data_IF_404726946974
#
_entry.id   IF_404726946974
#
_cell.length_a   1.000
_cell.length_b   1.000
_cell.length_c   1.000
_cell.angle_alpha   90.00
_cell.angle_beta   90.00
_cell.angle_gamma   90.00
#
_symmetry.space_group_name_H-M   'P 1'
#
loop_
_entity.id
_entity.type
_entity.pdbx_description
1 polymer ?
#
# COMPACT_ATOMS: atom_id res chain seq x y z
N UNK A 1 -11.79 75.58 22.55
CA UNK A 1 -12.47 74.85 22.26
C UNK A 1 -11.70 73.74 22.45
N UNK A 2 -11.77 72.79 23.59
CA UNK A 2 -10.84 71.57 23.65
C UNK A 2 -12.23 70.82 24.70
N UNK A 3 -12.67 69.35 24.64
CA UNK A 3 -13.12 68.98 25.66
C UNK A 3 -14.98 68.27 25.04
N UNK A 4 -14.34 66.62 24.40
CA UNK A 4 -14.96 65.97 23.89
C UNK A 4 -13.99 64.34 23.32
N UNK A 5 -13.26 63.92 23.97
CA UNK A 5 -13.04 62.60 24.23
C UNK A 5 -13.10 61.72 25.08
N UNK A 6 -13.94 62.23 26.06
CA UNK A 6 -14.35 60.94 27.21
C UNK A 6 -15.08 59.57 27.11
N UNK A 7 -15.79 59.58 26.04
CA UNK A 7 -16.90 58.59 25.95
C UNK A 7 -16.98 57.61 24.93
N UNK A 8 -15.23 57.56 24.52
CA UNK A 8 -15.19 56.12 23.55
C UNK A 8 -14.54 54.43 24.39
N UNK A 9 -14.05 54.99 25.38
CA UNK A 9 -13.40 54.05 26.02
C UNK A 9 -13.77 53.14 27.23
N UNK A 10 -14.91 53.21 27.56
CA UNK A 10 -15.86 52.37 28.31
C UNK A 10 -16.85 51.12 28.37
N UNK A 11 -17.11 50.92 26.05
CA UNK A 11 -17.76 49.92 26.03
C UNK A 11 -16.82 49.00 25.59
N UNK A 12 -15.19 48.68 25.94
CA UNK A 12 -14.74 48.09 24.75
C UNK A 12 -13.97 46.79 25.48
N UNK A 13 -13.78 46.89 27.31
CA UNK A 13 -13.81 46.53 27.98
C UNK A 13 -14.65 44.96 28.62
N UNK A 14 -16.03 45.14 28.32
CA UNK A 14 -16.84 44.56 28.26
C UNK A 14 -16.63 43.51 27.30
N UNK A 15 -16.43 43.95 26.41
CA UNK A 15 -16.66 42.97 24.93
C UNK A 15 -15.24 42.57 25.25
N UNK A 16 -14.27 43.12 25.30
CA UNK A 16 -13.02 42.06 25.42
C UNK A 16 -12.89 41.12 26.68
N UNK A 17 -13.51 41.44 27.69
CA UNK A 17 -13.73 40.26 28.49
C UNK A 17 -14.74 38.78 28.40
N UNK A 18 -16.02 39.61 27.45
CA UNK A 18 -16.95 38.67 27.51
C UNK A 18 -16.07 37.97 26.28
N UNK A 19 -15.23 37.90 25.11
CA UNK A 19 -14.63 37.77 24.37
C UNK A 19 -13.24 36.40 25.15
N UNK A 20 -12.77 36.88 25.82
CA UNK A 20 -12.34 36.35 26.79
C UNK A 20 -12.86 35.43 27.36
N UNK A 21 -13.60 35.65 28.35
CA UNK A 21 -14.01 34.47 28.78
C UNK A 21 -14.55 33.31 27.84
N UNK A 22 -15.60 34.13 26.56
CA UNK A 22 -15.69 32.96 25.29
C UNK A 22 -14.77 32.24 25.07
N UNK A 23 -13.54 32.81 25.01
CA UNK A 23 -12.48 32.19 24.12
C UNK A 23 -11.54 31.10 25.61
N UNK A 24 -11.69 31.63 26.64
CA UNK A 24 -11.46 30.66 27.32
C UNK A 24 -11.93 29.63 27.81
N UNK A 25 -13.28 29.55 27.97
CA UNK A 25 -14.73 28.62 27.47
C UNK A 25 -14.34 27.68 26.45
N UNK A 26 -14.52 28.20 25.55
CA UNK A 26 -14.37 27.03 24.22
C UNK A 26 -12.95 26.75 24.15
N UNK A 27 -11.88 27.52 24.99
CA UNK A 27 -10.29 26.05 24.81
C UNK A 27 -10.81 25.35 26.15
N UNK A 28 -11.32 25.90 26.97
CA UNK A 28 -11.76 24.75 28.20
C UNK A 28 -12.86 23.49 27.76
N UNK A 29 -13.32 23.88 26.93
CA UNK A 29 -14.49 22.90 26.30
C UNK A 29 -13.57 22.29 25.21
N UNK A 30 -12.84 22.78 24.45
CA UNK A 30 -12.17 22.31 23.38
C UNK A 30 -10.78 20.99 24.30
N UNK A 31 -9.97 21.90 25.41
CA UNK A 31 -9.22 20.96 25.99
C UNK A 31 -10.15 20.08 26.96
N UNK A 32 -11.18 20.20 27.65
CA UNK A 32 -12.29 18.93 28.19
C UNK A 32 -12.70 17.79 27.25
N UNK A 33 -13.03 18.31 25.74
CA UNK A 33 -12.97 17.41 24.39
C UNK A 33 -11.80 16.96 24.51
N UNK A 34 -10.69 17.49 24.36
CA UNK A 34 -9.37 16.60 23.64
C UNK A 34 -9.28 15.92 25.12
N UNK A 35 -9.36 16.07 26.14
CA UNK A 35 -9.54 15.19 27.48
C UNK A 35 -9.94 14.35 27.29
N UNK A 36 -11.38 14.55 27.14
CA UNK A 36 -12.73 13.45 26.91
C UNK A 36 -12.06 12.49 25.90
N UNK A 37 -11.29 12.80 24.79
CA UNK A 37 -10.72 11.87 23.57
C UNK A 37 -9.76 11.20 23.65
N UNK A 38 -8.83 11.64 25.13
CA UNK A 38 -7.54 11.09 25.39
C UNK A 38 -8.20 10.26 26.33
N UNK A 39 -8.95 10.38 27.00
CA UNK A 39 -9.82 9.65 27.93
C UNK A 39 -10.87 8.47 27.55
N UNK A 40 -10.82 8.15 26.32
CA UNK A 40 -11.46 6.98 25.69
C UNK A 40 -11.41 5.57 25.73
N UNK A 41 -11.33 5.75 27.40
CA UNK A 41 -11.34 4.03 28.06
C UNK A 41 -11.96 3.52 27.52
N UNK A 42 -13.49 3.71 26.96
CA UNK A 42 -14.31 2.62 26.34
C UNK A 42 -14.12 2.37 25.31
N UNK A 43 -13.07 0.74 25.69
CA UNK A 43 -12.79 -0.05 24.73
C UNK A 43 -13.86 -0.64 23.83
N UNK A 44 -14.63 -0.46 24.09
CA UNK A 44 -16.24 -0.77 22.68
C UNK A 44 -15.83 -0.33 21.39
N UNK A 45 -15.73 -1.36 20.47
CA UNK A 45 -15.58 -0.97 19.12
C UNK A 45 -16.67 -0.79 18.45
N UNK A 46 -17.52 0.49 17.80
CA UNK A 46 -18.31 1.31 17.28
C UNK A 46 -18.46 -0.10 15.86
N UNK A 47 -20.01 -0.87 15.88
CA UNK A 47 -20.55 -1.69 14.81
C UNK A 47 -20.28 -1.08 13.51
N UNK A 48 -20.05 -0.02 12.98
CA UNK A 48 -19.66 0.09 11.73
C UNK A 48 -17.92 0.54 11.41
N UNK A 49 -17.28 -0.06 12.54
CA UNK A 49 -15.88 -0.17 12.38
C UNK A 49 -15.06 -1.49 11.89
N UNK A 50 -16.85 -2.51 11.80
CA UNK A 50 -16.07 -3.82 11.84
C UNK A 50 -16.72 -3.70 9.76
N UNK A 51 -17.13 -2.89 8.93
CA UNK A 51 -17.29 -2.99 8.15
C UNK A 51 -15.73 -3.09 7.17
N UNK A 52 -15.09 -2.22 7.63
CA UNK A 52 -13.08 -2.80 7.36
C UNK A 52 -13.03 -4.16 7.06
N UNK A 53 -12.94 -4.67 8.28
CA UNK A 53 -12.83 -6.22 8.12
C UNK A 53 -13.81 -7.25 7.06
N UNK A 54 -14.56 -6.73 7.21
CA UNK A 54 -15.63 -7.46 6.11
C UNK A 54 -15.41 -7.00 4.55
N UNK A 55 -15.54 -5.76 4.43
CA UNK A 55 -14.88 -5.17 3.28
C UNK A 55 -13.86 -6.19 2.96
N UNK A 56 -12.54 -5.89 3.44
CA UNK A 56 -11.28 -6.43 3.47
C UNK A 56 -11.29 -8.37 2.80
N UNK A 57 -11.99 -9.04 3.81
CA UNK A 57 -12.64 -10.05 3.78
C UNK A 57 -13.56 -10.07 1.66
N UNK A 58 -14.20 -9.59 1.72
CA UNK A 58 -14.85 -9.73 0.22
C UNK A 58 -14.12 -9.12 -0.95
N UNK A 59 -13.30 -8.16 -1.11
CA UNK A 59 -12.20 -8.47 -1.58
C UNK A 59 -11.75 -9.05 -2.01
N UNK A 60 -11.12 -10.21 -0.89
CA UNK A 60 -10.46 -11.38 -1.02
C UNK A 60 -10.79 -12.49 -1.64
N UNK A 61 -12.29 -12.41 -1.23
CA UNK A 61 -13.27 -13.24 -1.65
C UNK A 61 -13.21 -13.51 -2.81
N UNK A 62 -13.61 -11.51 -3.55
CA UNK A 62 -13.71 -11.64 -5.08
C UNK A 62 -12.39 -11.74 -5.85
N UNK A 63 -11.38 -11.30 -5.49
CA UNK A 63 -10.00 -11.79 -5.88
C UNK A 63 -9.92 -13.03 -6.14
N UNK A 64 -10.18 -13.99 -4.93
CA UNK A 64 -10.20 -15.59 -5.35
C UNK A 64 -11.30 -15.96 -6.85
N UNK A 65 -12.17 -15.17 -7.04
CA UNK A 65 -12.91 -15.88 -7.77
C UNK A 65 -12.43 -15.48 -9.37
N UNK A 66 -12.34 -14.12 -9.29
CA UNK A 66 -11.62 -13.75 -10.49
C UNK A 66 -10.18 -14.47 -11.02
N UNK A 67 -9.47 -15.07 -9.93
CA UNK A 67 -8.52 -15.93 -9.90
C UNK A 67 -9.16 -16.71 -10.53
N UNK A 68 -9.72 -17.69 -9.94
CA UNK A 68 -10.39 -19.06 -10.38
C UNK A 68 -11.18 -18.90 -12.13
N UNK A 69 -11.60 -17.54 -12.15
CA UNK A 69 -12.13 -17.06 -14.00
C UNK A 69 -11.47 -17.52 -14.78
N UNK A 70 -9.91 -16.75 -14.21
CA UNK A 70 -8.87 -16.48 -15.49
C UNK A 70 -8.15 -17.46 -15.41
N UNK A 71 -7.92 -18.58 -14.51
CA UNK A 71 -7.45 -19.75 -14.97
C UNK A 71 -7.75 -20.75 -14.89
N UNK A 72 -9.40 -20.83 -15.47
CA UNK A 72 -10.01 -21.73 -16.57
C UNK A 72 -10.25 -21.66 -17.73
N UNK A 73 -9.53 -20.49 -18.54
CA UNK A 73 -9.27 -20.34 -19.71
C UNK A 73 -8.05 -20.92 -19.78
N UNK A 74 -8.00 -21.55 -21.46
CA UNK A 74 -6.99 -22.23 -21.81
C UNK A 74 -5.67 -21.47 -22.01
N UNK A 75 -4.19 -22.01 -21.92
CA UNK A 75 -2.90 -21.31 -21.67
C UNK A 75 -2.46 -20.52 -23.34
N UNK A 76 -3.44 -21.78 -24.31
CA UNK A 76 -2.66 -21.52 -26.08
C UNK A 76 -2.59 -22.67 -26.27
N UNK A 77 -1.63 -22.48 -27.31
CA UNK A 77 -0.65 -23.59 -27.97
C UNK A 77 0.21 -23.85 -27.39
N UNK A 78 1.22 -25.18 -27.32
CA UNK A 78 2.21 -25.38 -26.73
C UNK A 78 3.81 -24.60 -26.62
N UNK A 79 3.73 -23.93 -27.95
CA UNK A 79 4.66 -22.91 -28.09
C UNK A 79 4.13 -21.77 -26.86
N UNK A 80 2.85 -20.98 -27.05
CA UNK A 80 2.64 -19.57 -26.16
C UNK A 80 2.98 -20.77 -24.25
N UNK A 81 2.52 -21.60 -24.40
CA UNK A 81 2.72 -22.24 -22.97
C UNK A 81 4.24 -22.40 -22.10
N UNK A 82 5.69 -23.02 -23.53
CA UNK A 82 6.78 -23.02 -23.33
C UNK A 82 7.10 -21.23 -23.04
N UNK A 83 6.79 -20.24 -23.84
CA UNK A 83 7.34 -18.95 -23.90
C UNK A 83 6.94 -18.13 -21.97
N UNK A 84 5.63 -18.36 -22.01
CA UNK A 84 4.93 -17.79 -20.87
C UNK A 84 5.50 -19.03 -19.40
N UNK A 85 5.99 -20.20 -19.85
CA UNK A 85 7.35 -20.92 -18.85
C UNK A 85 8.05 -20.24 -18.67
N UNK A 86 9.19 -20.30 -19.08
CA UNK A 86 10.43 -18.93 -19.52
C UNK A 86 10.28 -17.75 -18.91
N UNK A 87 9.24 -16.95 -19.08
CA UNK A 87 8.78 -15.36 -18.51
C UNK A 87 8.61 -15.85 -16.94
N UNK A 88 7.86 -16.95 -16.88
CA UNK A 88 7.40 -17.10 -15.36
C UNK A 88 8.43 -17.45 -14.28
N UNK A 89 9.32 -18.45 -14.94
CA UNK A 89 10.42 -18.48 -14.12
C UNK A 89 11.60 -17.53 -13.71
N UNK A 90 11.88 -17.15 -15.00
CA UNK A 90 12.44 -15.31 -14.86
C UNK A 90 12.36 -14.62 -13.99
N UNK A 91 11.25 -14.30 -14.19
CA UNK A 91 10.11 -13.67 -12.89
C UNK A 91 10.41 -13.88 -11.61
N UNK A 92 10.16 -15.30 -11.17
CA UNK A 92 10.38 -15.62 -9.71
C UNK A 92 11.64 -16.00 -9.59
N UNK A 93 12.69 -16.43 -10.22
CA UNK A 93 14.25 -16.09 -10.42
C UNK A 93 14.57 -14.57 -9.80
N UNK A 94 14.05 -13.57 -10.82
CA UNK A 94 13.88 -12.07 -10.34
C UNK A 94 14.30 -12.48 -8.67
N UNK A 95 12.62 -12.80 -8.44
CA UNK A 95 11.85 -11.94 -6.94
C UNK A 95 12.42 -12.64 -5.73
N UNK A 96 13.11 -13.68 -6.06
CA UNK A 96 13.62 -14.55 -5.18
C UNK A 96 14.71 -14.11 -4.78
N UNK A 97 15.53 -13.65 -5.69
CA UNK A 97 16.84 -12.65 -5.86
C UNK A 97 16.10 -11.65 -5.09
N UNK A 98 15.68 -10.97 -5.78
CA UNK A 98 15.33 -9.38 -4.61
C UNK A 98 15.01 -9.45 -3.52
N UNK A 99 13.88 -10.48 -3.05
CA UNK A 99 13.73 -10.76 -1.49
C UNK A 99 14.45 -10.88 -0.50
N UNK A 100 15.57 -11.94 -1.35
CA UNK A 100 16.52 -12.18 -0.16
C UNK A 100 17.52 -11.06 0.21
N UNK A 101 17.75 -9.83 -1.01
CA UNK A 101 18.17 -8.80 -0.49
C UNK A 101 17.62 -7.92 0.38
N UNK A 102 16.41 -7.91 -0.10
CA UNK A 102 15.30 -6.85 0.77
C UNK A 102 15.02 -7.85 2.17
N UNK A 103 14.81 -8.80 2.09
CA UNK A 103 15.31 -9.32 3.67
C UNK A 103 16.07 -9.29 4.45
N UNK A 104 17.80 -9.23 4.16
CA UNK A 104 18.50 -8.55 4.87
C UNK A 104 18.42 -7.68 5.22
N UNK A 105 18.23 -6.74 4.44
CA UNK A 105 17.71 -4.97 4.80
C UNK A 105 16.59 -4.90 6.27
N UNK A 106 16.08 -5.80 6.10
CA UNK A 106 14.65 -5.67 6.86
C UNK A 106 14.86 -6.38 7.79
N UNK A 107 16.23 -7.54 7.80
CA UNK A 107 16.78 -7.46 9.12
C UNK A 107 17.33 -6.30 10.12
N UNK A 108 18.39 -5.67 8.95
CA UNK A 108 18.78 -4.29 9.84
C UNK A 108 17.87 -2.98 10.55
N UNK A 109 17.29 -2.93 9.46
CA UNK A 109 16.22 -1.87 10.34
C UNK A 109 15.40 -2.32 11.54
N UNK A 110 14.77 -3.61 11.07
CA UNK A 110 14.70 -4.70 12.07
C UNK A 110 14.66 -4.54 14.15
N UNK A 111 16.34 -4.48 13.56
CA UNK A 111 17.28 -4.56 14.82
C UNK A 111 17.25 -3.29 15.20
N UNK A 112 17.54 -2.34 14.10
CA UNK A 112 17.43 -0.68 14.63
C UNK A 112 16.59 -0.22 15.33
N UNK A 113 14.71 -0.52 14.98
CA UNK A 113 13.79 -0.40 15.53
C UNK A 113 13.56 -0.75 16.70
N UNK A 114 13.92 -1.91 16.94
CA UNK A 114 13.87 -2.79 18.29
C UNK A 114 15.15 -2.11 19.12
N UNK A 115 16.13 -1.71 19.13
CA UNK A 115 16.97 -0.65 19.75
C UNK A 115 16.24 0.65 20.44
N UNK A 116 15.60 1.04 19.32
CA UNK A 116 15.18 2.46 19.42
C UNK A 116 13.44 2.36 20.76
N UNK A 117 13.18 0.65 20.50
CA UNK A 117 11.90 0.90 20.76
C UNK A 117 12.18 -0.05 22.32
N UNK A 118 13.07 -0.61 23.00
CA UNK A 118 13.30 -1.64 23.79
C UNK A 118 14.37 -1.06 24.58
N UNK A 119 15.74 -0.64 23.41
CA UNK A 119 16.78 -0.20 24.46
C UNK A 119 16.70 1.57 24.98
N UNK A 120 16.25 2.13 24.16
CA UNK A 120 16.10 3.85 24.11
C UNK A 120 14.56 4.09 24.82
N UNK A 121 13.61 3.30 24.38
CA UNK A 121 12.04 3.37 25.07
C UNK A 121 11.93 4.64 24.29
N UNK A 122 12.43 5.12 23.07
CA UNK A 122 11.80 6.65 22.68
C UNK A 122 10.71 5.93 21.60
N UNK A 123 10.78 4.35 20.87
CA UNK A 123 9.62 4.05 20.33
C UNK A 123 8.35 3.22 20.65
N UNK A 124 7.05 3.01 20.75
CA UNK A 124 6.36 1.94 20.73
C UNK A 124 6.99 0.69 20.50
N UNK A 125 6.44 -0.52 21.57
CA UNK A 125 6.91 -1.84 21.36
C UNK A 125 6.29 -2.54 20.59
N UNK A 126 5.69 -1.79 19.46
CA UNK A 126 4.86 -2.68 18.47
C UNK A 126 5.53 -2.11 17.18
N UNK A 127 6.12 -0.59 17.34
CA UNK A 127 7.03 -0.87 15.69
C UNK A 127 7.32 -1.50 14.93
N UNK A 128 8.81 -2.31 15.76
CA UNK A 128 9.55 -2.91 15.14
C UNK A 128 8.64 -4.10 14.67
N UNK A 129 7.53 -4.80 15.07
CA UNK A 129 6.67 -5.91 14.50
C UNK A 129 6.15 -5.21 13.24
N UNK A 130 5.09 -4.13 13.27
CA UNK A 130 4.12 -3.65 12.72
C UNK A 130 5.23 -3.05 10.94
N UNK A 131 6.45 -2.87 11.12
CA UNK A 131 7.12 -2.88 9.85
C UNK A 131 7.36 -3.97 9.80
N UNK A 132 7.42 -5.37 9.95
CA UNK A 132 7.81 -6.52 9.25
C UNK A 132 6.45 -6.99 8.61
N UNK A 133 5.54 -6.70 9.28
CA UNK A 133 3.88 -7.13 8.92
C UNK A 133 3.69 -6.59 7.54
N UNK A 134 3.91 -4.98 7.73
CA UNK A 134 3.34 -4.24 6.64
C UNK A 134 4.55 -4.44 5.19
N UNK A 135 5.41 -4.62 5.59
CA UNK A 135 6.37 -4.86 4.34
C UNK A 135 6.46 -6.20 3.99
N UNK A 136 6.51 -7.43 4.72
CA UNK A 136 5.62 -8.50 4.15
C UNK A 136 4.55 -8.55 3.29
N UNK A 137 3.22 -7.71 3.85
CA UNK A 137 2.27 -7.55 2.85
C UNK A 137 2.40 -6.63 1.86
N UNK A 138 2.95 -5.71 1.73
CA UNK A 138 3.68 -5.08 0.76
C UNK A 138 4.18 -6.51 -0.43
N UNK A 139 4.88 -7.13 -0.38
CA UNK A 139 5.76 -8.12 -0.51
C UNK A 139 5.04 -8.83 -1.11
N UNK A 140 4.05 -9.51 -0.22
CA UNK A 140 2.95 -10.54 -0.30
C UNK A 140 2.26 -10.07 -1.67
N UNK A 141 1.42 -8.74 -1.91
CA UNK A 141 0.97 -8.04 -3.03
C UNK A 141 1.46 -8.01 -4.20
N UNK A 142 3.07 -7.79 -4.12
CA UNK A 142 3.51 -7.60 -5.19
C UNK A 142 3.56 -8.86 -5.43
N UNK A 143 4.22 -10.14 -5.28
CA UNK A 143 4.14 -11.59 -5.56
C UNK A 143 3.04 -12.24 -6.09
N UNK A 144 1.54 -11.86 -5.25
CA UNK A 144 0.61 -12.53 -5.84
C UNK A 144 -0.15 -11.62 -6.97
N UNK A 145 0.31 -10.31 -7.18
CA UNK A 145 -0.12 -9.66 -8.25
C UNK A 145 0.78 -10.54 -9.68
N UNK A 146 1.57 -10.32 -9.77
CA UNK A 146 2.79 -10.57 -10.41
C UNK A 146 2.83 -12.67 -10.88
N UNK A 147 2.30 -13.26 -9.74
CA UNK A 147 1.77 -14.67 -10.14
C UNK A 147 0.42 -14.32 -11.00
N UNK A 148 -0.24 -13.29 -10.83
CA UNK A 148 -1.68 -13.39 -11.75
C UNK A 148 -0.96 -13.09 -13.27
N UNK A 149 -0.68 -12.39 -13.22
CA UNK A 149 0.35 -10.97 -14.37
C UNK A 149 0.84 -12.70 -15.12
N UNK A 150 1.73 -13.11 -14.77
CA UNK A 150 2.30 -14.70 -15.28
C UNK A 150 1.70 -15.47 -16.02
N UNK A 151 0.48 -15.40 -15.27
CA UNK A 151 -0.31 -16.98 -15.29
C UNK A 151 -1.61 -16.04 -16.79
N UNK A 152 -1.77 -15.05 -16.79
CA UNK A 152 -2.73 -13.98 -17.41
C UNK A 152 -2.43 -14.22 -18.75
N UNK A 153 -0.78 -13.73 -19.36
CA UNK A 153 -0.60 -13.00 -20.35
C UNK A 153 -0.84 -13.91 -21.67
N UNK A 154 -0.47 -15.39 -21.49
CA UNK A 154 -0.64 -16.22 -22.49
C UNK A 154 -2.20 -16.55 -22.75
N UNK A 155 -2.95 -16.64 -22.07
CA UNK A 155 -4.44 -16.76 -21.83
C UNK A 155 -5.01 -15.52 -22.48
N UNK A 156 -4.42 -14.13 -22.27
CA UNK A 156 -4.61 -12.71 -22.68
C UNK A 156 -4.54 -13.10 -24.35
N UNK A 157 -3.52 -13.60 -24.90
CA UNK A 157 -2.99 -13.48 -26.20
C UNK A 157 -3.96 -15.13 -26.64
N UNK A 158 -4.38 -16.10 -25.89
CA UNK A 158 -5.34 -17.21 -26.28
C UNK A 158 -6.86 -16.47 -26.71
N UNK A 159 -7.09 -15.99 -25.78
CA UNK A 159 -8.40 -15.34 -25.80
C UNK A 159 -8.60 -13.89 -26.85
N UNK A 160 -7.49 -13.41 -26.95
CA UNK A 160 -7.59 -12.37 -28.86
C UNK A 160 -7.13 -12.85 -29.89
N UNK A 161 -7.08 -14.08 -30.12
CA UNK A 161 -7.01 -15.36 -31.18
C UNK A 161 -8.50 -15.55 -31.46
N UNK A 162 -9.66 -15.62 -30.20
CA UNK A 162 -11.38 -15.73 -30.36
C UNK A 162 -11.64 -14.41 -30.77
N UNK A 163 -11.50 -13.20 -30.20
CA UNK A 163 -11.83 -11.91 -29.80
C UNK A 163 -11.05 -11.43 -29.03
N UNK A 164 -11.41 -9.56 -29.47
CA UNK A 164 -10.88 -8.66 -28.94
C UNK A 164 -11.41 -8.39 -27.69
N UNK A 165 -12.72 -8.69 -27.39
CA UNK A 165 -13.73 -8.51 -26.06
C UNK A 165 -13.10 -9.98 -25.11
N UNK A 166 -13.01 -10.82 -25.51
CA UNK A 166 -12.59 -12.17 -24.76
C UNK A 166 -10.75 -11.75 -24.33
N UNK A 167 -10.21 -11.19 -24.70
CA UNK A 167 -8.53 -10.95 -24.52
C UNK A 167 -8.81 -9.66 -23.75
N UNK A 168 -9.83 -8.48 -23.84
CA UNK A 168 -9.75 -7.54 -23.01
C UNK A 168 -10.50 -8.20 -21.97
N UNK A 169 -11.42 -8.99 -21.69
CA UNK A 169 -12.09 -9.46 -19.96
C UNK A 169 -11.10 -10.42 -19.53
N UNK A 170 -10.10 -11.39 -20.17
CA UNK A 170 -9.12 -11.98 -19.46
C UNK A 170 -8.15 -10.94 -18.58
N UNK A 171 -7.00 -10.27 -19.62
CA UNK A 171 -6.82 -9.05 -19.39
C UNK A 171 -7.07 -7.73 -18.12
N UNK A 172 -8.75 -7.83 -17.96
CA UNK A 172 -8.80 -6.69 -17.30
C UNK A 172 -9.61 -7.68 -15.90
N UNK A 173 -9.75 -8.66 -16.07
CA UNK A 173 -10.00 -9.57 -14.89
C UNK A 173 -8.79 -10.00 -14.09
N UNK A 174 -7.67 -10.19 -14.36
CA UNK A 174 -6.33 -10.17 -13.99
C UNK A 174 -5.81 -8.98 -13.64
N UNK A 175 -5.92 -7.93 -14.21
CA UNK A 175 -5.91 -6.70 -12.99
C UNK A 175 -6.40 -6.40 -12.33
N UNK A 176 -8.43 -6.51 -12.08
CA UNK A 176 -9.04 -6.82 -11.00
C UNK A 176 -8.44 -7.72 -9.80
N UNK A 177 -7.65 -8.75 -9.88
CA UNK A 177 -7.58 -9.30 -9.11
C UNK A 177 -6.45 -8.93 -8.35
N UNK A 178 -5.03 -8.36 -9.11
CA UNK A 178 -3.99 -7.36 -8.27
C UNK A 178 -4.55 -6.20 -7.52
N UNK A 179 -5.37 -5.26 -8.02
CA UNK A 179 -5.76 -4.37 -7.24
C UNK A 179 -6.90 -4.94 -6.13
N UNK A 180 -7.88 -6.17 -6.07
CA UNK A 180 -8.52 -6.64 -4.99
C UNK A 180 -7.82 -7.19 -4.48
N UNK A 181 -6.41 -7.83 -4.84
CA UNK A 181 -5.20 -8.15 -3.43
C UNK A 181 -4.73 -6.88 -2.70
N UNK A 182 -4.39 -5.92 -3.32
CA UNK A 182 -3.46 -4.65 -2.77
C UNK A 182 -4.78 -4.13 -1.65
N UNK A 183 -5.87 -3.65 -1.96
CA UNK A 183 -7.02 -3.15 -1.28
C UNK A 183 -7.35 -4.32 -0.05
N UNK A 184 -7.83 -5.56 -0.47
CA UNK A 184 -7.74 -6.21 0.57
C UNK A 184 -7.09 -6.76 1.73
N UNK A 185 -5.72 -6.84 1.53
CA UNK A 185 -4.55 -7.40 2.14
C UNK A 185 -4.17 -5.67 2.80
N UNK A 186 -4.37 -4.57 2.80
CA UNK A 186 -3.78 -3.84 3.41
C UNK A 186 -5.37 -3.24 4.20
N UNK A 187 -5.99 -3.04 3.95
CA UNK A 187 -7.48 -3.01 4.92
C UNK A 187 -8.07 -4.46 5.87
N UNK A 188 -7.44 -5.41 5.64
CA UNK A 188 -7.12 -6.52 6.60
C UNK A 188 -6.03 -6.23 7.26
N UNK A 189 -4.82 -5.78 6.83
CA UNK A 189 -3.62 -5.27 8.39
C UNK A 189 -4.13 -3.77 9.17
N UNK A 190 -4.37 -3.38 8.19
CA UNK A 190 -4.59 -1.96 9.44
C UNK A 190 -5.98 -2.94 10.38
N UNK A 191 -7.16 -3.34 10.02
CA UNK A 191 -8.01 -3.74 10.61
C UNK A 191 -7.64 -4.75 11.82
N UNK A 192 -6.62 -5.70 11.73
CA UNK A 192 -5.75 -6.73 12.28
C UNK A 192 -5.12 -5.94 13.57
N UNK A 193 -4.38 -4.75 13.43
CA UNK A 193 -3.69 -4.20 14.27
C UNK A 193 -4.40 -3.24 14.93
N UNK A 194 -5.49 -2.44 14.19
CA UNK A 194 -6.34 -1.67 15.13
C UNK A 194 -7.42 -1.95 16.12
N UNK A 195 -7.80 -3.59 15.43
CA UNK A 195 -8.17 -4.42 16.37
C UNK A 195 -8.00 -5.14 17.66
N UNK A 196 -6.52 -5.44 17.18
CA UNK A 196 -5.19 -5.86 18.02
C UNK A 196 -5.15 -5.14 19.39
N UNK A 197 -4.59 -3.69 18.72
CA UNK A 197 -4.10 -2.77 19.86
C UNK A 197 -5.70 -2.57 20.45
N UNK A 198 -6.52 -2.10 20.14
CA UNK A 198 -7.77 -1.27 21.17
C UNK A 198 -8.48 -2.59 21.56
N UNK A 199 -8.58 -4.06 21.37
CA UNK A 199 -8.77 -4.96 22.52
C UNK A 199 -7.81 -5.39 23.69
N UNK A 200 -6.81 -5.72 23.56
CA UNK A 200 -5.25 -6.52 23.74
C UNK A 200 -4.52 -5.33 24.57
N UNK A 201 -4.55 -4.39 24.73
CA UNK A 201 -3.18 -3.14 24.75
C UNK A 201 -4.23 -2.24 25.38
N UNK A 202 -4.02 -1.45 25.80
CA UNK A 202 -4.31 -0.13 26.77
C UNK A 202 -3.63 1.18 25.92
N UNK A 203 -3.04 0.95 25.07
CA UNK A 203 -2.82 1.96 24.05
C UNK A 203 -3.81 2.97 23.90
N UNK A 204 -3.86 3.97 24.28
CA UNK A 204 -4.82 5.33 23.85
C UNK A 204 -5.25 5.69 22.70
N UNK A 205 -6.11 5.81 22.24
CA UNK A 205 -6.54 6.28 20.27
C UNK A 205 -5.18 7.32 19.94
N UNK A 206 -4.87 8.02 20.60
CA UNK A 206 -3.69 9.21 20.21
C UNK A 206 -2.63 8.41 19.89
N UNK A 207 -2.17 7.49 20.58
CA UNK A 207 -0.80 6.56 21.17
C UNK A 207 -0.84 5.86 19.69
N UNK A 208 -1.94 5.30 19.41
CA UNK A 208 -2.42 4.07 18.01
C UNK A 208 -2.05 5.14 17.21
N UNK A 209 -2.49 6.55 17.09
CA UNK A 209 -2.27 7.78 15.89
C UNK A 209 -1.20 7.90 15.30
N UNK A 210 0.60 7.75 16.25
CA UNK A 210 1.39 7.88 15.96
C UNK A 210 1.73 6.64 15.91
N UNK A 211 1.56 5.56 16.04
CA UNK A 211 2.10 4.26 16.11
C UNK A 211 1.55 3.42 14.63
N UNK A 212 0.55 3.74 14.29
CA UNK A 212 -0.15 3.00 13.23
C UNK A 212 0.52 3.75 11.98
N UNK A 213 0.77 5.04 11.63
CA UNK A 213 1.60 5.33 10.35
C UNK A 213 3.10 5.36 10.32
N UNK A 214 3.79 5.07 11.62
CA UNK A 214 5.26 4.06 11.72
C UNK A 214 4.90 2.67 10.78
N UNK A 215 3.86 1.80 10.93
CA UNK A 215 3.66 0.59 9.47
C UNK A 215 4.11 1.16 8.51
N UNK A 216 3.26 1.96 8.10
CA UNK A 216 3.78 2.41 6.41
C UNK A 216 5.04 2.37 6.25
N UNK A 217 6.37 2.96 7.06
CA UNK A 217 7.09 2.61 6.84
C UNK A 217 8.40 1.30 5.91
N UNK A 218 7.43 0.15 6.84
CA UNK A 218 7.83 -1.38 6.39
C UNK A 218 7.34 -1.10 4.73
N UNK A 219 6.04 -1.13 4.63
CA UNK A 219 5.56 -1.18 3.09
C UNK A 219 6.09 0.04 2.43
N UNK A 220 6.62 1.06 2.56
CA UNK A 220 7.46 1.98 1.85
C UNK A 220 8.80 1.21 1.41
N UNK A 221 9.53 0.98 2.40
CA UNK A 221 11.07 0.48 2.18
C UNK A 221 10.45 -0.89 1.06
N UNK A 222 10.17 -1.75 1.66
CA UNK A 222 9.74 -2.87 0.59
C UNK A 222 9.26 -2.58 -1.21
N UNK A 223 8.27 -1.28 -1.02
CA UNK A 223 7.66 -0.69 -2.54
C UNK A 223 9.18 0.07 -2.99
N UNK A 224 9.64 0.38 -2.66
CA UNK A 224 11.21 1.75 -3.21
C UNK A 224 11.94 0.05 -3.60
N UNK A 225 12.38 -0.61 -2.88
CA UNK A 225 13.54 -1.33 -3.34
C UNK A 225 12.52 -2.95 -4.69
N UNK A 226 11.25 -3.04 -4.44
CA UNK A 226 10.76 -3.44 -5.35
C UNK A 226 10.44 -2.85 -6.81
N UNK A 227 9.97 -1.47 -6.33
CA UNK A 227 10.41 -0.21 -7.69
C UNK A 227 11.59 -0.19 -8.24
N UNK A 228 11.87 0.20 -7.55
CA UNK A 228 13.78 0.91 -8.31
C UNK A 228 14.41 -0.92 -8.77
N UNK A 229 14.29 -1.89 -7.69
CA UNK A 229 15.08 -2.93 -8.43
C UNK A 229 14.06 -3.34 -9.68
N UNK A 230 13.00 -3.23 -9.63
CA UNK A 230 12.19 -4.08 -10.88
C UNK A 230 12.46 -3.24 -11.85
N UNK A 231 12.08 -1.97 -11.98
CA UNK A 231 12.20 -0.77 -12.76
C UNK A 231 13.68 -1.02 -13.32
N UNK A 232 14.62 -0.92 -12.94
CA UNK A 232 15.72 -0.93 -13.48
C UNK A 232 15.95 -2.14 -14.14
N UNK A 233 15.67 -3.23 -14.15
CA UNK A 233 15.61 -4.66 -14.56
C UNK A 233 14.93 -4.40 -15.94
N UNK A 234 13.51 -3.57 -15.95
CA UNK A 234 12.88 -3.81 -16.94
C UNK A 234 13.01 -2.50 -18.06
N UNK A 235 13.40 -1.65 -17.69
CA UNK A 235 13.99 -0.58 -18.41
C UNK A 235 15.42 -0.74 -18.93
N UNK A 236 16.68 -1.91 -18.92
CA UNK A 236 17.29 -2.15 -18.92
C UNK A 236 17.12 -2.92 -19.98
N UNK A 237 16.51 -4.05 -20.05
CA UNK A 237 15.81 -4.83 -20.89
C UNK A 237 15.39 -4.46 -22.33
N UNK A 238 14.11 -3.81 -22.07
CA UNK A 238 13.27 -2.75 -22.87
C UNK A 238 14.01 -1.41 -23.81
N UNK A 239 14.53 -1.06 -23.29
CA UNK A 239 15.47 -0.18 -24.14
C UNK A 239 16.40 -0.83 -25.00
N UNK A 240 17.03 -1.96 -24.41
CA UNK A 240 18.17 -2.71 -25.13
C UNK A 240 17.74 -3.75 -26.51
N UNK A 241 16.18 -4.50 -25.80
CA UNK A 241 15.61 -4.92 -26.70
C UNK A 241 15.26 -4.08 -28.02
N UNK A 242 14.96 -2.60 -27.73
CA UNK A 242 14.21 -2.15 -28.87
C UNK A 242 15.06 -1.22 -29.56
N UNK A 243 16.16 -0.83 -29.17
CA UNK A 243 17.19 0.14 -29.97
C UNK A 243 17.84 -1.23 -30.93
N UNK A 244 18.80 -2.10 -30.34
CA UNK A 244 18.76 -3.35 -31.14
C UNK A 244 18.33 -3.94 -32.07
N UNK A 245 16.99 -4.25 -31.72
CA UNK A 245 16.22 -5.06 -32.63
C UNK A 245 15.21 -3.83 -33.46
N UNK A 246 14.31 -2.98 -33.29
CA UNK A 246 13.88 -1.90 -34.45
C UNK A 246 15.08 -1.31 -34.71
N UNK A 247 15.42 -0.30 -34.00
CA UNK A 247 16.63 0.58 -34.90
C UNK A 247 17.96 0.06 -35.69
N UNK A 248 18.48 -0.62 -35.54
CA UNK A 248 19.56 -1.14 -35.61
C UNK A 248 19.58 -2.62 -36.49
N UNK A 249 18.87 -3.37 -35.64
CA UNK A 249 18.48 -5.02 -37.10
C UNK A 249 17.24 -4.64 -37.89
N UNK A 250 16.29 -3.40 -37.59
CA UNK A 250 15.07 -3.56 -38.60
C UNK A 250 13.97 -4.62 -38.17
N UNK A 251 14.15 -5.41 -36.77
CA UNK A 251 13.52 -6.40 -36.92
C UNK A 251 12.15 -6.24 -35.95
N UNK A 252 10.79 -7.02 -36.12
CA UNK A 252 9.88 -6.06 -35.21
C UNK A 252 10.06 -6.23 -33.77
N UNK A 253 8.93 -5.70 -32.93
CA UNK A 253 9.06 -5.81 -31.83
C UNK A 253 8.33 -6.69 -31.05
N UNK A 254 9.26 -7.57 -30.23
CA UNK A 254 8.94 -8.69 -29.38
C UNK A 254 9.69 -9.57 -30.00
N UNK A 255 10.25 -9.77 -31.32
CA UNK A 255 10.90 -10.94 -32.36
C UNK A 255 11.34 -11.69 -31.47
N UNK A 256 10.92 -13.43 -31.45
CA UNK A 256 11.85 -14.27 -30.96
C UNK A 256 13.56 -14.23 -31.21
N UNK A 257 14.01 -13.72 -32.61
CA UNK A 257 15.54 -13.78 -33.05
C UNK A 257 16.24 -12.60 -31.66
N UNK A 258 15.99 -11.98 -31.65
CA UNK A 258 15.67 -10.99 -30.18
C UNK A 258 16.10 -11.39 -29.07
N UNK A 259 17.37 -12.08 -28.54
CA UNK A 259 17.53 -12.50 -26.88
C UNK A 259 17.49 -11.36 -25.94
N UNK A 260 17.15 -10.13 -25.96
CA UNK A 260 16.59 -9.34 -24.83
C UNK A 260 14.61 -9.20 -24.61
N UNK A 261 14.03 -10.25 -25.73
CA UNK A 261 13.11 -10.30 -25.20
C UNK A 261 12.34 -10.92 -24.02
N UNK A 262 12.61 -12.27 -23.57
CA UNK A 262 12.15 -12.82 -22.52
C UNK A 262 12.72 -11.83 -21.37
N UNK A 263 13.59 -11.12 -21.36
CA UNK A 263 14.07 -10.36 -20.31
C UNK A 263 13.35 -9.17 -20.05
N UNK A 264 12.78 -8.48 -21.46
CA UNK A 264 11.60 -7.32 -21.10
C UNK A 264 10.35 -8.36 -20.78
N UNK A 265 9.71 -9.16 -21.41
CA UNK A 265 8.63 -9.74 -20.89
C UNK A 265 8.74 -10.12 -19.29
N UNK A 266 9.87 -10.82 -18.85
CA UNK A 266 9.96 -10.73 -17.00
C UNK A 266 10.24 -9.69 -16.54
N UNK A 267 10.56 -8.44 -17.36
CA UNK A 267 10.65 -7.18 -16.98
C UNK A 267 9.10 -6.60 -16.26
N UNK A 268 8.57 -6.56 -17.41
CA UNK A 268 7.36 -6.04 -17.29
C UNK A 268 6.37 -7.06 -15.84
N UNK A 269 7.09 -7.67 -15.67
CA UNK A 269 6.11 -8.84 -14.82
C UNK A 269 6.50 -8.41 -13.06
N UNK A 270 8.07 -8.32 -13.22
CA UNK A 270 8.38 -7.99 -12.23
C UNK A 270 8.80 -6.61 -11.18
N UNK A 271 8.93 -5.47 -12.40
CA UNK A 271 8.74 -4.18 -12.17
C UNK A 271 7.64 -3.13 -12.14
N UNK A 272 6.71 -3.74 -13.52
CA UNK A 272 5.74 -2.78 -13.77
C UNK A 272 4.27 -3.46 -13.13
N UNK A 273 4.68 -4.82 -12.58
CA UNK A 273 3.59 -5.34 -11.96
C UNK A 273 3.76 -5.61 -10.53
N UNK A 274 4.75 -6.58 -9.92
CA UNK A 274 5.06 -6.75 -8.60
C UNK A 274 5.68 -5.00 -8.09
N UNK A 275 6.01 -4.55 -8.69
CA UNK A 275 6.83 -3.11 -8.42
C UNK A 275 5.56 -2.16 -7.88
N UNK A 276 4.40 -1.93 -9.27
CA UNK A 276 3.39 -1.70 -8.98
C UNK A 276 2.51 -1.85 -7.66
N UNK A 277 2.34 -3.08 -7.88
CA UNK A 277 1.46 -3.62 -6.67
C UNK A 277 1.91 -3.52 -5.00
N UNK A 278 3.35 -3.46 -5.17
CA UNK A 278 3.96 -2.70 -4.22
C UNK A 278 3.65 -1.55 -3.42
N UNK A 279 3.53 -0.60 -4.45
CA UNK A 279 3.68 0.56 -4.21
C UNK A 279 1.93 1.03 -3.93
N UNK A 280 1.12 0.28 -4.84
CA UNK A 280 -0.11 0.90 -4.60
C UNK A 280 -0.60 0.40 -3.20
N UNK A 281 -0.06 -0.73 -2.46
CA UNK A 281 -0.26 -1.13 -1.41
C UNK A 281 0.64 0.22 -0.45
N UNK A 282 1.56 0.44 -0.74
CA UNK A 282 1.96 1.23 0.42
C UNK A 282 1.09 2.44 0.23
N UNK A 283 1.04 3.58 -1.19
CA UNK A 283 0.48 4.56 -0.83
C UNK A 283 -0.89 4.71 -0.72
N UNK A 284 -2.08 3.52 -0.59
CA UNK A 284 -3.18 3.11 0.02
C UNK A 284 -2.82 2.95 1.29
N UNK A 285 -1.95 2.48 2.12
CA UNK A 285 -1.85 1.96 3.14
C UNK A 285 -1.74 3.66 3.80
N UNK A 286 -0.62 3.66 3.79
CA UNK A 286 -0.18 5.07 4.13
C UNK A 286 -0.99 6.39 4.14
N UNK A 287 -2.19 6.72 3.18
CA UNK A 287 -2.72 7.47 2.69
C UNK A 287 -3.96 7.56 4.23
N UNK A 288 -4.65 6.08 4.04
CA UNK A 288 -5.67 5.83 5.50
C UNK A 288 -5.15 6.10 6.71
N UNK A 289 -3.90 5.85 7.19
CA UNK A 289 -3.23 5.83 8.13
C UNK A 289 -3.16 7.12 8.61
N UNK A 290 -2.87 7.97 7.94
CA UNK A 290 -2.23 9.94 7.52
C UNK A 290 -3.34 9.82 7.91
N UNK A 291 -4.62 9.75 7.46
CA UNK A 291 -5.98 10.36 7.57
C UNK A 291 -6.61 10.21 8.86
N UNK A 292 -6.39 8.73 9.44
CA UNK A 292 -6.57 8.32 10.45
C UNK A 292 -5.96 9.33 11.44
N UNK A 293 -4.91 9.36 11.46
CA UNK A 293 -3.81 10.22 12.51
C UNK A 293 -4.35 11.77 12.63
N UNK A 294 -4.97 11.97 11.55
CA UNK A 294 -5.10 13.81 11.22
C UNK A 294 -6.52 13.68 12.43
N UNK A 295 -7.46 12.96 12.29
CA UNK A 295 -8.82 12.62 12.71
C UNK A 295 -8.57 12.28 13.72
N UNK A 296 -7.71 11.69 14.41
CA UNK A 296 -7.49 11.77 15.86
C UNK A 296 -6.96 12.96 16.33
N UNK A 297 -5.64 13.43 15.84
CA UNK A 297 -5.56 14.72 16.00
C UNK A 297 -6.25 15.67 16.17
N UNK A 298 -7.39 16.13 15.60
CA UNK A 298 -8.81 17.25 15.56
C UNK A 298 -9.17 17.06 16.26
N UNK A 299 -9.38 15.78 17.41
CA UNK A 299 -10.28 15.09 17.94
C UNK A 299 -11.94 14.61 17.40
N UNK A 300 -11.67 14.04 16.09
CA UNK A 300 -12.69 13.14 15.80
C UNK A 300 -12.82 11.68 15.84
#
# INVERSE_FOLDING_TARGET
>A
MFLSQGAIFATSSAHADKAQLEKTSADSVAAKKAERAASYHDKSIPRLWWLAPLGAVFALFYCRKFYKEVMSYPEGDKKMVEIAGHVREGAYAYLKQQYKVVAIFFIFVFIALAILSFGLKIQSGFVPFAFLTSGFLSGLAGYLGMKMATNASARTTEGAKKSLDQGLKIAFRSGAVMGLIVVGLALLDVSVWFFFLRKYTDVSLTEMAVILPCFGMGASFQALFARVGGGIFTKAADVGADLVGKVEAGIPEDDPRNPATIADNVGDNVGDVAGMGADLYESYYSSILASAALGVACGL
#
